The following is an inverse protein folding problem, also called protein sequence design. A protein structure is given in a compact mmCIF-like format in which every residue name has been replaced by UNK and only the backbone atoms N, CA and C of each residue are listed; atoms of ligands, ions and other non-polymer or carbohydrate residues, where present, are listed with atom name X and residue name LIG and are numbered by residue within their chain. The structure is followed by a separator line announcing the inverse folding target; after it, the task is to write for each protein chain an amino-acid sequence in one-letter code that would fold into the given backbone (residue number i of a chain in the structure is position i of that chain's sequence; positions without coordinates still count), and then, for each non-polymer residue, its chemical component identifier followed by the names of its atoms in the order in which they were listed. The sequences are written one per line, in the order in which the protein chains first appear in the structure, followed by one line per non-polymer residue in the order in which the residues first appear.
data_IF_316307296586
#
_entry.id   IF_316307296586
#
_cell.length_a   1.000
_cell.length_b   1.000
_cell.length_c   1.000
_cell.angle_alpha   90.00
_cell.angle_beta   90.00
_cell.angle_gamma   90.00
#
_symmetry.space_group_name_H-M   'P 1'
#
loop_
_entity.id
_entity.type
_entity.pdbx_description
1 polymer ?
#
# COMPACT_ATOMS: atom_id res chain seq x y z
N UNK A 1 7.00 22.10 8.10
CA UNK A 1 6.27 21.21 8.22
C UNK A 1 5.96 20.32 6.88
N UNK A 2 5.79 19.76 6.07
CA UNK A 2 5.34 18.93 4.97
C UNK A 2 4.86 17.62 5.00
N UNK A 3 3.43 17.64 5.17
CA UNK A 3 2.39 15.99 5.46
C UNK A 3 2.40 15.62 3.87
N UNK A 4 3.09 14.38 3.83
CA UNK A 4 2.55 13.22 2.42
C UNK A 4 1.63 12.86 2.45
N UNK A 5 0.41 12.48 1.73
CA UNK A 5 -0.56 12.09 1.44
C UNK A 5 -0.99 10.70 3.07
N UNK A 6 0.21 10.50 3.17
CA UNK A 6 -0.06 9.02 4.19
C UNK A 6 0.07 9.54 5.71
N UNK A 7 -0.29 11.09 5.95
CA UNK A 7 0.18 11.81 7.10
C UNK A 7 1.50 11.33 7.84
N UNK A 8 2.52 11.14 7.39
CA UNK A 8 4.01 11.01 8.08
C UNK A 8 4.24 12.84 7.87
N UNK A 9 5.02 13.21 8.82
CA UNK A 9 5.63 14.70 8.98
C UNK A 9 7.10 14.47 8.11
N UNK A 10 7.51 15.27 7.50
CA UNK A 10 8.96 14.81 7.09
C UNK A 10 9.49 16.76 7.19
N UNK A 11 10.91 16.32 7.36
CA UNK A 11 11.47 17.65 7.20
C UNK A 11 11.21 18.52 5.77
N UNK A 12 11.28 19.48 5.74
CA UNK A 12 11.41 20.81 5.07
C UNK A 12 11.82 20.88 3.50
N UNK A 13 13.25 20.32 4.25
CA UNK A 13 13.70 20.59 3.03
C UNK A 13 13.96 18.91 2.18
N UNK A 14 13.25 18.39 2.52
CA UNK A 14 12.66 16.83 1.73
C UNK A 14 12.32 17.07 0.08
N UNK A 15 13.63 16.59 -0.57
CA UNK A 15 12.98 16.49 -2.02
C UNK A 15 11.75 16.22 -2.53
N UNK A 16 11.37 17.09 -3.36
CA UNK A 16 9.90 16.82 -4.33
C UNK A 16 9.78 15.37 -4.33
N UNK A 17 10.47 15.17 -5.41
CA UNK A 17 11.01 13.83 -6.33
C UNK A 17 10.70 12.91 -5.03
N UNK A 18 10.92 12.68 -3.88
CA UNK A 18 10.65 11.37 -2.57
C UNK A 18 9.46 11.81 -2.43
N UNK A 19 8.79 13.18 -2.23
CA UNK A 19 8.03 13.23 -1.62
C UNK A 19 6.57 13.24 -2.48
N UNK A 20 6.67 12.80 -3.78
CA UNK A 20 5.49 13.35 -4.83
C UNK A 20 6.05 11.18 -5.34
N UNK A 21 6.60 10.44 -4.92
CA UNK A 21 6.89 9.04 -4.97
C UNK A 21 5.58 8.05 -4.54
N UNK A 22 4.86 8.14 -6.01
CA UNK A 22 3.72 7.39 -5.97
C UNK A 22 4.16 5.57 -5.68
N UNK A 23 2.68 4.54 -5.58
CA UNK A 23 3.02 3.77 -5.38
C UNK A 23 3.60 2.86 -6.41
N UNK A 24 4.21 1.53 -6.33
CA UNK A 24 4.97 0.71 -7.52
C UNK A 24 3.93 -0.01 -8.46
N UNK A 25 3.78 0.49 -9.60
CA UNK A 25 2.77 -0.26 -10.69
C UNK A 25 2.44 -1.68 -10.57
N UNK A 26 1.68 -2.06 -10.87
CA UNK A 26 1.34 -2.97 -10.92
C UNK A 26 2.12 -4.11 -12.11
N UNK A 27 3.16 -5.33 -11.66
CA UNK A 27 3.37 -5.99 -12.48
C UNK A 27 5.40 -5.22 -13.33
N UNK A 28 5.42 -4.20 -12.29
CA UNK A 28 6.85 -3.94 -12.58
C UNK A 28 7.19 -5.58 -12.20
N UNK A 29 8.49 -4.86 -12.66
CA UNK A 29 9.76 -5.31 -12.96
C UNK A 29 10.83 -5.52 -11.69
N UNK A 30 11.61 -6.71 -11.51
CA UNK A 30 12.15 -6.96 -9.85
C UNK A 30 13.02 -5.34 -10.33
N UNK A 31 13.71 -5.11 -11.03
CA UNK A 31 14.51 -3.89 -10.90
C UNK A 31 14.21 -2.70 -10.35
N UNK A 32 12.71 -2.44 -11.20
CA UNK A 32 11.97 -0.96 -11.11
C UNK A 32 11.68 -1.37 -9.67
N UNK A 33 11.29 -2.38 -8.85
CA UNK A 33 10.88 -2.61 -7.49
C UNK A 33 11.73 -2.21 -6.70
N UNK A 34 13.31 -2.77 -6.76
CA UNK A 34 14.28 -2.38 -6.07
C UNK A 34 14.76 -1.31 -5.82
N UNK A 35 14.71 -0.64 -7.26
CA UNK A 35 14.96 1.21 -7.04
C UNK A 35 13.57 1.94 -6.44
N UNK A 36 12.54 1.44 -6.69
CA UNK A 36 11.56 1.92 -5.54
C UNK A 36 11.84 1.96 -3.65
N UNK A 37 12.09 0.71 -3.63
CA UNK A 37 11.96 0.25 -2.29
C UNK A 37 13.24 1.22 -1.61
N UNK A 38 14.40 1.55 -2.43
CA UNK A 38 15.98 2.36 -2.34
C UNK A 38 15.14 3.89 -2.27
N UNK A 39 14.61 4.38 -2.98
CA UNK A 39 13.76 5.74 -2.63
C UNK A 39 13.28 5.90 -1.55
N UNK A 40 12.50 4.79 -1.27
CA UNK A 40 11.08 4.92 -0.12
C UNK A 40 12.27 4.52 1.01
N UNK A 41 13.26 4.17 1.21
CA UNK A 41 14.01 3.83 2.58
C UNK A 41 14.67 5.30 2.11
N UNK A 42 15.62 5.95 1.45
CA UNK A 42 15.72 7.01 1.40
C UNK A 42 14.92 8.27 1.88
N UNK A 43 13.87 8.80 1.67
CA UNK A 43 12.31 9.07 2.28
C UNK A 43 12.01 9.27 3.22
N UNK A 44 12.27 7.73 3.91
CA UNK A 44 12.55 7.55 5.27
C UNK A 44 13.38 7.90 6.28
N UNK A 45 14.79 8.49 5.63
CA UNK A 45 15.60 9.55 6.41
C UNK A 45 14.93 10.69 6.95
N UNK A 46 14.34 11.04 5.86
CA UNK A 46 13.19 12.63 6.20
C UNK A 46 12.80 13.13 6.86
N UNK A 47 11.95 11.47 7.19
CA UNK A 47 10.59 11.67 8.08
C UNK A 47 11.09 12.03 9.60
N UNK A 48 10.04 12.99 10.18
CA UNK A 48 10.47 13.53 11.84
C UNK A 48 10.26 12.39 12.65
N UNK A 49 11.10 12.01 13.72
CA UNK A 49 11.13 10.84 14.85
C UNK A 49 10.19 10.92 15.74
N UNK A 50 9.26 10.20 15.79
CA UNK A 50 8.32 10.39 17.23
C UNK A 50 9.07 9.64 18.61
N UNK A 51 9.15 10.67 19.10
CA UNK A 51 10.07 10.64 20.71
C UNK A 51 8.80 9.70 21.58
N UNK A 52 7.79 10.45 21.76
CA UNK A 52 6.94 10.16 22.65
C UNK A 52 5.66 9.29 22.05
N UNK A 53 5.18 8.21 23.23
CA UNK A 53 3.86 7.65 22.44
C UNK A 53 2.78 9.23 22.69
N UNK A 54 1.45 8.67 22.31
CA UNK A 54 0.26 9.33 22.70
C UNK A 54 -0.16 9.74 23.98
N UNK A 55 -0.12 11.07 24.76
CA UNK A 55 -0.41 11.22 25.50
C UNK A 55 -2.30 11.52 25.88
N UNK A 56 -2.97 10.95 26.99
CA UNK A 56 -4.04 10.80 26.97
C UNK A 56 -5.33 11.95 26.00
N UNK A 57 -4.79 12.92 25.91
CA UNK A 57 -5.26 13.30 24.83
C UNK A 57 -4.51 13.65 23.39
N UNK A 58 -3.80 12.61 23.58
CA UNK A 58 -3.58 12.43 22.17
C UNK A 58 -2.50 13.03 21.00
N UNK A 59 -1.92 14.32 22.08
CA UNK A 59 -0.69 15.01 22.09
C UNK A 59 0.81 13.66 22.06
N UNK A 60 1.21 14.03 20.93
CA UNK A 60 2.67 13.80 20.90
C UNK A 60 3.63 14.47 20.12
N UNK A 61 4.99 14.08 20.39
CA UNK A 61 6.46 14.71 20.40
C UNK A 61 7.30 14.31 19.09
N UNK A 62 7.50 14.79 18.51
CA UNK A 62 8.86 14.64 17.36
C UNK A 62 9.82 15.31 17.21
N UNK A 63 10.78 14.90 16.75
CA UNK A 63 11.93 15.55 17.04
C UNK A 63 12.25 15.50 14.75
N UNK A 64 13.20 16.58 14.67
CA UNK A 64 14.09 16.77 13.29
C UNK A 64 14.66 15.66 12.78
N UNK A 65 14.66 15.07 11.78
CA UNK A 65 15.70 13.81 11.05
C UNK A 65 16.87 14.31 11.73
N UNK A 66 17.98 15.19 11.87
CA UNK A 66 19.40 16.09 11.26
C UNK A 66 19.27 15.53 13.42
N UNK A 67 18.67 16.05 14.00
CA UNK A 67 18.54 15.68 15.48
C UNK A 67 18.82 14.57 16.17
N UNK A 68 18.29 13.57 15.29
CA UNK A 68 17.79 12.34 15.70
C UNK A 68 19.13 11.57 14.70
N UNK A 69 20.13 11.97 14.05
CA UNK A 69 21.49 11.63 13.42
C UNK A 69 21.25 10.49 11.92
N UNK A 70 19.83 11.41 11.39
CA UNK A 70 19.48 10.59 10.13
C UNK A 70 19.35 11.51 9.03
N UNK A 71 20.16 12.37 8.87
CA UNK A 71 20.35 13.16 7.98
C UNK A 71 22.02 14.31 8.52
N UNK A 72 22.27 15.03 7.55
CA UNK A 72 23.22 16.40 7.62
C UNK A 72 22.25 17.79 7.54
N UNK A 73 22.61 18.40 8.43
CA UNK A 73 21.60 19.93 7.86
C UNK A 73 22.74 20.81 8.89
N UNK A 74 22.64 22.00 7.64
CA UNK A 74 23.51 22.93 8.54
C UNK A 74 22.68 23.71 9.53
N UNK A 75 21.57 23.67 9.51
CA UNK A 75 20.39 24.69 10.08
C UNK A 75 20.62 23.23 12.05
N UNK A 76 21.45 22.72 12.08
CA UNK A 76 21.95 21.70 12.97
C UNK A 76 23.27 21.19 13.37
N UNK A 77 24.09 21.90 13.66
CA UNK A 77 25.82 22.30 13.57
C UNK A 77 26.17 20.53 14.02
N UNK A 78 25.56 19.92 15.05
CA UNK A 78 25.92 18.20 15.74
C UNK A 78 25.50 17.39 14.68
N UNK A 79 24.78 17.98 13.41
CA UNK A 79 24.84 16.91 12.25
C UNK A 79 25.74 16.73 11.07
N UNK A 80 26.59 17.71 11.38
CA UNK A 80 27.36 18.07 10.18
C UNK A 80 28.94 17.01 10.47
N UNK A 81 28.44 16.63 11.87
CA UNK A 81 30.17 15.73 12.27
C UNK A 81 29.47 14.47 11.86
N UNK A 82 28.35 14.09 11.76
CA UNK A 82 27.82 12.40 10.98
C UNK A 82 28.89 12.49 9.99
N UNK A 83 28.89 10.81 9.48
CA UNK A 83 29.02 10.08 8.49
C UNK A 83 28.54 11.22 7.06
N UNK A 84 29.86 10.65 6.44
CA UNK A 84 28.87 11.52 4.88
C UNK A 84 28.26 10.60 4.03
N UNK A 85 27.75 9.79 4.13
CA UNK A 85 27.00 8.26 3.65
C UNK A 85 25.74 8.84 3.57
N UNK A 86 25.28 10.00 4.71
CA UNK A 86 24.25 10.60 5.04
C UNK A 86 23.75 11.70 4.20
N UNK A 87 22.51 11.23 3.98
CA UNK A 87 21.88 12.59 3.08
C UNK A 87 22.59 13.95 3.87
N UNK A 88 22.59 14.95 2.88
CA UNK A 88 22.76 16.47 3.22
C UNK A 88 21.99 16.93 2.71
N UNK A 89 21.47 18.27 3.79
CA UNK A 89 20.87 19.75 3.15
C UNK A 89 21.82 20.54 2.62
N UNK A 90 21.81 20.38 1.04
CA UNK A 90 22.45 22.13 0.66
C UNK A 90 22.18 22.87 0.37
N UNK A 91 20.99 23.07 0.33
CA UNK A 91 19.82 24.09 0.38
C UNK A 91 18.63 24.34 1.65
N UNK A 92 19.04 24.76 3.11
CA UNK A 92 18.39 24.63 4.29
C UNK A 92 17.25 26.50 3.91
N UNK A 93 15.72 25.81 4.23
CA UNK A 93 15.43 27.29 3.76
C UNK A 93 15.27 28.26 4.57
N UNK A 94 15.25 29.35 3.99
CA UNK A 94 15.76 30.88 4.64
C UNK A 94 15.05 31.28 5.94
N UNK A 95 13.81 30.58 5.79
CA UNK A 95 12.69 30.50 7.41
C UNK A 95 12.94 29.28 7.91
N UNK A 96 13.80 29.13 8.34
CA UNK A 96 13.52 27.96 9.27
C UNK A 96 12.55 27.42 10.08
N UNK A 97 11.38 26.56 9.83
CA UNK A 97 10.55 26.30 10.75
C UNK A 97 10.89 25.26 12.69
N UNK A 98 9.79 25.68 12.92
CA UNK A 98 9.90 25.12 14.38
C UNK A 98 10.37 24.07 14.58
N UNK A 99 10.31 22.83 14.00
CA UNK A 99 11.09 21.54 13.72
C UNK A 99 12.95 21.55 13.53
N UNK A 100 13.03 22.82 12.69
CA UNK A 100 14.71 22.81 12.33
C UNK A 100 15.13 23.77 13.58
N UNK A 101 14.26 24.52 14.44
CA UNK A 101 14.91 25.63 15.85
C UNK A 101 14.73 24.88 17.17
N UNK A 102 13.42 24.31 17.39
CA UNK A 102 13.41 23.40 18.32
C UNK A 102 13.65 22.15 18.51
N UNK A 103 14.05 21.76 19.67
CA UNK A 103 14.68 20.31 19.99
C UNK A 103 13.58 19.08 19.95
N UNK A 104 12.10 19.90 20.02
CA UNK A 104 11.43 18.57 19.85
C UNK A 104 10.11 19.45 19.46
N UNK A 105 8.74 19.04 18.71
CA UNK A 105 7.77 19.96 18.38
C UNK A 105 6.45 19.00 18.93
N UNK A 106 5.75 19.33 19.47
CA UNK A 106 4.12 18.89 19.83
C UNK A 106 3.25 18.79 18.71
N UNK A 107 2.77 17.84 18.16
CA UNK A 107 2.25 17.24 17.45
C UNK A 107 0.47 17.58 17.96
N UNK A 108 -0.38 17.75 17.82
CA UNK A 108 -2.03 17.79 17.64
C UNK A 108 -2.22 16.46 17.39
N UNK A 109 -3.81 15.90 18.04
CA UNK A 109 -4.23 15.00 17.81
C UNK A 109 -4.42 14.56 16.27
N UNK A 110 -5.38 16.08 15.76
CA UNK A 110 -6.40 16.63 14.82
C UNK A 110 -5.24 16.28 13.46
N UNK A 111 -3.75 16.45 13.68
CA UNK A 111 -2.67 16.48 12.61
C UNK A 111 -2.93 15.32 11.97
N UNK A 112 -3.58 15.17 10.80
CA UNK A 112 -3.09 13.52 10.11
C UNK A 112 -4.15 12.60 11.06
N UNK A 113 -5.00 12.70 11.48
CA UNK A 113 -6.15 11.79 11.97
C UNK A 113 -6.92 10.40 11.01
N UNK A 114 -7.04 11.45 9.73
CA UNK A 114 -7.97 10.96 9.23
C UNK A 114 -6.67 9.69 8.12
N UNK A 115 -5.87 10.26 8.04
CA UNK A 115 -4.84 9.45 6.82
C UNK A 115 -3.49 8.63 7.84
N UNK A 116 -3.53 8.99 9.26
CA UNK A 116 -2.61 7.85 9.95
C UNK A 116 -2.72 6.61 9.66
N UNK A 117 -1.65 6.04 9.02
CA UNK A 117 -1.75 4.47 8.48
C UNK A 117 -0.55 3.85 9.75
N UNK A 118 -0.76 2.43 9.71
CA UNK A 118 0.23 1.65 10.61
C UNK A 118 1.92 1.93 10.13
N UNK A 119 1.91 1.88 8.82
CA UNK A 119 3.07 1.39 7.96
C UNK A 119 3.72 2.58 7.00
N UNK A 120 4.52 3.48 6.33
CA UNK A 120 4.84 4.53 5.72
C UNK A 120 3.99 3.83 4.43
N UNK A 121 3.48 5.39 3.81
CA UNK A 121 3.39 4.84 2.34
C UNK A 121 4.33 5.44 1.37
N UNK A 122 4.45 5.09 0.33
CA UNK A 122 4.20 3.94 -0.49
C UNK A 122 5.58 2.46 -0.18
N UNK A 123 5.52 2.39 1.01
CA UNK A 123 6.87 1.24 1.59
C UNK A 123 6.29 -0.19 1.19
N UNK A 124 7.60 -0.92 1.02
CA UNK A 124 6.80 -2.47 0.64
C UNK A 124 6.37 -2.93 1.71
N UNK A 125 6.06 -2.34 2.96
CA UNK A 125 5.52 -2.58 4.67
C UNK A 125 4.06 -2.60 4.27
N UNK A 126 3.91 -1.54 3.65
CA UNK A 126 2.23 -0.71 3.13
C UNK A 126 1.64 -1.51 2.41
N UNK A 127 2.62 -1.78 1.11
CA UNK A 127 1.75 -2.98 -0.05
C UNK A 127 1.68 -4.09 0.50
N UNK A 128 2.41 -4.92 0.89
CA UNK A 128 2.05 -5.86 1.70
C UNK A 128 0.70 -5.84 2.30
N UNK A 129 0.47 -4.80 3.40
CA UNK A 129 -0.64 -4.79 4.72
C UNK A 129 -2.47 -4.12 3.61
N UNK A 130 -1.75 -3.24 2.35
CA UNK A 130 -3.19 -3.35 1.67
C UNK A 130 -3.38 -4.21 0.85
N UNK A 131 -2.21 -4.93 0.28
CA UNK A 131 -2.96 -6.32 -0.25
C UNK A 131 -3.72 -7.19 0.47
N UNK A 132 -4.25 -7.22 1.75
CA UNK A 132 -4.51 -8.03 2.80
C UNK A 132 -6.32 -7.84 2.20
N UNK A 133 -6.49 -6.52 2.44
CA UNK A 133 -7.68 -5.37 2.25
C UNK A 133 -8.20 -5.67 0.66
N UNK A 134 -7.40 -5.58 -0.14
CA UNK A 134 -7.64 -6.07 -1.70
C UNK A 134 -7.84 -7.61 -1.82
N UNK A 135 -7.01 -8.24 -1.32
CA UNK A 135 -7.46 -9.87 -1.02
C UNK A 135 -8.86 -10.20 -0.54
N UNK A 136 -8.96 -9.51 0.25
CA UNK A 136 -11.18 -9.50 0.92
C UNK A 136 -11.41 -9.12 -0.19
N UNK A 137 -11.21 -7.96 -0.83
CA UNK A 137 -12.76 -7.14 -1.93
C UNK A 137 -12.57 -8.45 -2.92
N UNK A 138 -11.34 -8.79 -2.99
CA UNK A 138 -11.76 -9.78 -4.84
C UNK A 138 -12.21 -11.33 -3.62
N UNK A 139 -11.97 -11.79 -2.34
CA UNK A 139 -12.65 -12.71 -1.82
C UNK A 139 -14.54 -12.80 -2.47
N UNK A 140 -15.00 -11.16 -1.94
CA UNK A 140 -15.98 -11.10 -2.31
C UNK A 140 -16.37 -11.18 -3.69
N UNK A 141 -15.50 -10.60 -4.37
CA UNK A 141 -16.13 -10.17 -5.68
C UNK A 141 -16.21 -11.50 -6.18
N UNK A 142 -15.31 -12.63 -5.76
CA UNK A 142 -15.25 -14.28 -6.36
C UNK A 142 -16.22 -14.56 -5.61
N UNK A 143 -16.74 -14.54 -4.51
CA UNK A 143 -18.01 -15.18 -3.86
C UNK A 143 -19.53 -14.88 -4.96
N UNK A 144 -19.28 -13.65 -5.37
CA UNK A 144 -20.08 -13.18 -6.61
C UNK A 144 -20.19 -13.82 -7.60
N UNK A 145 -19.05 -14.44 -7.63
CA UNK A 145 -19.06 -14.98 -9.36
C UNK A 145 -19.47 -16.25 -9.30
N UNK A 146 -20.56 -16.52 -10.25
CA UNK A 146 -21.17 -17.82 -10.88
C UNK A 146 -20.55 -18.70 -11.24
N UNK A 147 -19.00 -18.55 -11.65
CA UNK A 147 -17.81 -19.57 -12.19
C UNK A 147 -17.51 -20.42 -10.78
N UNK A 148 -17.23 -19.70 -9.56
CA UNK A 148 -16.82 -20.43 -7.97
C UNK A 148 -17.42 -19.69 -7.58
N UNK A 149 -18.59 -19.44 -7.55
CA UNK A 149 -19.30 -19.60 -6.17
C UNK A 149 -20.54 -20.98 -6.99
N UNK A 150 -21.06 -21.27 -5.81
CA UNK A 150 -22.17 -22.66 -5.98
C UNK A 150 -23.80 -21.54 -6.29
N UNK A 151 -23.85 -20.44 -6.21
CA UNK A 151 -24.99 -20.17 -5.94
C UNK A 151 -24.94 -18.34 -5.85
N UNK A 152 -25.75 -17.67 -6.61
CA UNK A 152 -25.77 -16.22 -6.35
C UNK A 152 -26.34 -15.43 -4.83
N UNK A 153 -25.43 -15.48 -3.88
CA UNK A 153 -25.49 -14.89 -2.63
C UNK A 153 -26.04 -13.08 -2.97
N UNK A 154 -25.50 -12.44 -4.00
CA UNK A 154 -26.06 -10.84 -4.40
C UNK A 154 -27.60 -11.05 -4.95
N UNK A 155 -28.60 -12.21 -5.01
CA UNK A 155 -29.78 -11.60 -5.62
C UNK A 155 -30.94 -12.00 -5.05
N UNK A 156 -30.63 -12.21 -2.93
CA UNK A 156 -31.31 -11.21 -2.18
C UNK A 156 -32.50 -12.97 -1.92
N UNK A 157 -32.42 -14.14 -2.81
CA UNK A 157 -32.62 -15.53 -2.90
C UNK A 157 -32.79 -16.54 -1.04
N UNK A 158 -31.95 -15.72 -0.78
CA UNK A 158 -31.50 -16.92 0.79
C UNK A 158 -32.50 -16.28 1.80
N UNK A 159 -33.37 -16.52 1.60
CA UNK A 159 -34.43 -16.55 2.97
C UNK A 159 -34.51 -17.28 4.50
N UNK A 160 -33.04 -17.44 4.54
CA UNK A 160 -32.39 -18.30 6.21
C UNK A 160 -32.49 -16.75 7.30
N UNK A 161 -33.60 -17.55 8.05
CA UNK A 161 -33.37 -16.12 9.41
C UNK A 161 -32.42 -16.94 10.26
N UNK A 162 -32.03 -16.06 11.18
CA UNK A 162 -31.27 -16.21 12.16
C UNK A 162 -29.64 -16.41 11.77
N UNK A 163 -28.96 -16.13 12.80
CA UNK A 163 -27.29 -15.82 12.47
C UNK A 163 -26.84 -17.71 12.16
N UNK A 164 -27.29 -18.28 12.83
CA UNK A 164 -26.71 -19.67 12.65
C UNK A 164 -27.16 -20.29 11.29
N UNK A 165 -28.20 -20.05 11.06
CA UNK A 165 -28.14 -20.97 9.44
C UNK A 165 -27.50 -19.97 8.66
N UNK A 166 -27.98 -18.82 8.63
CA UNK A 166 -26.83 -17.92 7.96
C UNK A 166 -25.72 -18.16 7.98
N UNK A 167 -25.06 -18.34 8.94
CA UNK A 167 -23.18 -18.33 9.27
C UNK A 167 -22.93 -20.50 8.83
N UNK A 168 -23.95 -20.87 8.54
CA UNK A 168 -23.78 -22.17 7.92
C UNK A 168 -24.00 -21.75 6.65
N UNK A 169 -24.81 -21.83 6.05
CA UNK A 169 -24.81 -21.66 4.64
C UNK A 169 -23.89 -20.85 3.82
N UNK A 170 -23.63 -19.24 4.52
CA UNK A 170 -22.20 -18.54 3.63
C UNK A 170 -21.17 -19.91 4.08
N UNK A 171 -20.68 -20.51 5.24
CA UNK A 171 -19.24 -21.03 5.23
C UNK A 171 -19.34 -22.57 4.28
N UNK A 172 -20.63 -23.13 4.09
CA UNK A 172 -20.43 -24.34 2.68
C UNK A 172 -20.67 -23.48 1.51
N UNK A 173 -20.88 -22.75 1.13
CA UNK A 173 -20.50 -21.60 -0.19
C UNK A 173 -18.96 -21.36 -0.42
N UNK A 174 -18.48 -20.78 0.72
CA UNK A 174 -16.76 -20.49 0.76
C UNK A 174 -16.38 -21.78 1.08
N UNK A 175 -16.40 -22.75 1.49
CA UNK A 175 -16.09 -23.97 1.12
C UNK A 175 -15.93 -24.53 -0.45
N UNK A 176 -17.09 -24.60 -0.68
CA UNK A 176 -17.42 -24.76 -1.94
C UNK A 176 -16.56 -24.23 -3.05
N UNK A 177 -16.53 -23.06 -3.03
CA UNK A 177 -15.66 -22.15 -3.69
C UNK A 177 -14.11 -22.18 -3.69
N UNK A 178 -14.19 -22.40 -2.46
CA UNK A 178 -12.47 -22.34 -2.35
C UNK A 178 -11.66 -23.91 -2.95
N UNK A 179 -12.66 -25.13 -2.74
CA UNK A 179 -12.44 -26.28 -3.62
C UNK A 179 -12.56 -26.13 -4.50
N UNK A 180 -13.30 -25.30 -5.64
CA UNK A 180 -12.86 -24.89 -7.19
C UNK A 180 -12.23 -24.17 -7.16
N UNK A 181 -11.79 -22.98 -6.44
CA UNK A 181 -10.33 -21.91 -6.85
C UNK A 181 -8.74 -22.85 -7.07
N UNK A 182 -9.17 -23.91 -5.74
CA UNK A 182 -7.72 -24.98 -5.92
C UNK A 182 -7.85 -26.14 -6.66
N UNK A 183 -9.09 -27.16 -7.59
CA UNK A 183 -8.97 -27.24 -8.82
C UNK A 183 -8.90 -26.72 -10.04
N UNK A 184 -9.17 -25.47 -9.49
CA UNK A 184 -8.78 -24.73 -11.23
C UNK A 184 -7.43 -24.55 -11.00
N UNK A 185 -6.81 -23.98 -10.22
CA UNK A 185 -5.37 -24.15 -9.74
C UNK A 185 -4.73 -25.32 -10.04
N UNK A 186 -4.89 -26.42 -9.57
CA UNK A 186 -4.16 -27.82 -9.86
C UNK A 186 -3.92 -28.39 -11.13
N UNK A 187 -5.45 -27.64 -12.04
CA UNK A 187 -5.44 -28.10 -13.42
C UNK A 187 -4.87 -27.08 -14.37
N UNK A 188 -4.15 -25.93 -13.68
CA UNK A 188 -3.30 -24.90 -14.30
C UNK A 188 -1.77 -25.33 -14.19
N UNK A 189 -1.50 -26.22 -12.78
CA UNK A 189 0.12 -26.42 -12.31
C UNK A 189 0.15 -27.38 -13.69
N UNK A 190 -1.09 -28.79 -13.32
CA UNK A 190 -0.95 -29.97 -14.40
C UNK A 190 -0.68 -29.40 -15.90
N UNK A 191 -1.40 -28.32 -16.13
CA UNK A 191 -1.32 -27.71 -17.76
C UNK A 191 0.25 -27.37 -17.99
N UNK A 192 0.84 -26.41 -17.05
CA UNK A 192 1.81 -25.96 -17.16
C UNK A 192 3.15 -27.35 -17.15
N UNK A 193 3.30 -28.23 -16.24
CA UNK A 193 3.96 -29.19 -16.49
C UNK A 193 3.99 -29.72 -17.41
N UNK A 194 2.64 -30.14 -18.11
CA UNK A 194 2.49 -31.02 -19.59
C UNK A 194 3.34 -30.46 -20.40
N UNK A 195 2.75 -28.79 -20.61
CA UNK A 195 3.14 -28.03 -21.76
C UNK A 195 5.11 -27.51 -21.20
N UNK A 196 5.73 -27.85 -20.54
CA UNK A 196 7.00 -27.80 -20.07
C UNK A 196 7.52 -28.97 -20.62
N UNK A 197 7.00 -30.04 -20.53
CA UNK A 197 6.92 -31.52 -20.42
C UNK A 197 7.01 -31.82 -22.18
N UNK A 198 6.29 -30.96 -23.16
CA UNK A 198 6.61 -30.95 -24.77
C UNK A 198 7.02 -29.81 -24.83
N UNK A 199 8.13 -29.21 -24.86
CA UNK A 199 8.84 -28.23 -24.76
C UNK A 199 7.87 -26.72 -25.04
N UNK A 200 6.81 -26.81 -25.23
CA UNK A 200 5.62 -25.29 -25.55
C UNK A 200 6.47 -24.85 -24.36
N UNK A 201 6.14 -23.24 -24.78
CA UNK A 201 6.09 -22.13 -23.32
C UNK A 201 4.89 -21.83 -22.75
N UNK A 202 5.13 -21.50 -21.42
CA UNK A 202 3.73 -21.48 -20.86
C UNK A 202 2.59 -20.71 -21.18
N UNK A 203 1.57 -21.14 -20.80
CA UNK A 203 0.28 -20.91 -21.64
C UNK A 203 0.29 -19.28 -20.62
N UNK A 204 0.21 -18.32 -21.91
CA UNK A 204 0.06 -16.64 -21.68
C UNK A 204 -1.36 -16.45 -21.24
N UNK A 205 -1.49 -15.79 -20.17
CA UNK A 205 -3.00 -15.43 -19.72
C UNK A 205 -3.51 -14.20 -20.95
N UNK A 206 -4.27 -14.62 -21.70
CA UNK A 206 -4.72 -13.74 -22.74
C UNK A 206 -5.35 -12.41 -22.13
N UNK A 207 -5.05 -11.19 -22.19
CA UNK A 207 -5.90 -10.38 -21.44
C UNK A 207 -7.16 -10.26 -22.81
N UNK A 208 -8.42 -10.18 -22.23
CA UNK A 208 -9.62 -10.36 -23.37
C UNK A 208 -9.57 -8.39 -22.81
N UNK A 209 -8.63 -8.12 -24.46
CA UNK A 209 -8.66 -6.67 -25.00
C UNK A 209 -10.35 -6.32 -24.56
N UNK A 210 -11.33 -6.37 -24.07
CA UNK A 210 -12.06 -5.45 -24.41
C UNK A 210 -11.89 -3.87 -25.73
N UNK A 211 -12.31 -4.21 -26.32
CA UNK A 211 -12.03 -3.48 -27.40
C UNK A 211 -12.89 -2.34 -27.45
N UNK A 212 -12.91 -0.98 -27.77
CA UNK A 212 -13.86 -0.12 -27.47
C UNK A 212 -15.19 -0.30 -28.27
N UNK A 213 -14.49 -0.87 -29.41
CA UNK A 213 -15.85 -1.59 -30.21
C UNK A 213 -16.92 -2.01 -29.47
N UNK A 214 -16.50 -2.98 -29.06
CA UNK A 214 -17.59 -3.81 -27.98
C UNK A 214 -18.11 -2.89 -27.20
N UNK A 215 -18.07 -1.89 -26.63
CA UNK A 215 -18.28 -0.68 -25.68
C UNK A 215 -19.26 0.07 -26.17
N UNK A 216 -19.22 0.54 -27.29
CA UNK A 216 -19.92 1.61 -28.58
C UNK A 216 -21.13 0.62 -28.74
N UNK A 217 -21.66 -0.80 -28.75
CA UNK A 217 -22.39 -1.63 -29.22
C UNK A 217 -23.39 -1.89 -28.29
N UNK A 218 -22.98 -1.20 -27.07
CA UNK A 218 -23.84 -1.39 -25.96
C UNK A 218 -24.21 -0.53 -25.40
N UNK A 219 -24.21 1.30 -25.73
CA UNK A 219 -24.13 2.35 -25.74
C UNK A 219 -25.20 3.17 -26.70
N UNK A 220 -26.03 2.03 -27.54
CA UNK A 220 -27.48 2.99 -27.91
C UNK A 220 -28.50 1.73 -28.33
N UNK A 221 -29.40 2.34 -27.16
CA UNK A 221 -30.67 2.22 -27.12
C UNK A 221 -31.41 2.73 -28.60
N UNK A 222 -32.47 1.98 -29.13
CA UNK A 222 -33.52 2.65 -30.26
C UNK A 222 -33.61 4.21 -29.66
#
# INVERSE_FOLDING_TARGET
MRISASTNLYCPCTPRTLLELGPLPPGAAREQATAHDAKTAELARYKLGRITRDDPDGYHRVQCPAAMGKIRCPLRPASMTLDRDRPEILTPPEHPQACCTQQTITVPPDVGAKTRQKHDYPSAAWRRSYARRTGAERGFATAKDPGFSADDISRGWCRLMGLTPLMLCITTLLIVRNQRILAAWNARQEETQRRAAKGLPPKTRRRRRKTLTALAATAMPP
#
